data_IF_555717071343
#
_entry.id   IF_555717071343
#
_cell.length_a   1.000
_cell.length_b   1.000
_cell.length_c   1.000
_cell.angle_alpha   90.00
_cell.angle_beta   90.00
_cell.angle_gamma   90.00
#
_symmetry.space_group_name_H-M   'P 1'
#
loop_
_entity.id
_entity.type
_entity.pdbx_description
1 polymer ?
#
# COMPACT_ATOMS: atom_id res chain seq x y z
N UNK A 1 10.87 -3.30 -4.03
CA UNK A 1 9.42 -2.24 -4.10
C UNK A 1 10.13 -0.85 -4.13
N UNK A 2 9.11 0.01 -4.61
CA UNK A 2 9.30 1.64 -4.47
C UNK A 2 9.62 2.31 -3.16
N UNK A 3 9.83 3.07 -2.58
CA UNK A 3 9.66 3.91 -1.52
C UNK A 3 8.33 4.21 -1.59
N UNK A 4 7.25 4.93 -2.39
CA UNK A 4 6.18 5.36 -2.51
C UNK A 4 5.61 4.60 -1.94
N UNK A 5 5.08 3.08 -2.83
CA UNK A 5 4.46 2.03 -2.79
C UNK A 5 4.44 1.82 -1.81
N UNK A 6 5.87 1.18 -0.70
CA UNK A 6 6.11 0.98 0.59
C UNK A 6 5.61 1.93 1.62
N UNK A 7 5.47 3.04 1.65
CA UNK A 7 4.70 4.02 2.40
C UNK A 7 2.96 3.83 2.33
N UNK A 8 2.65 3.76 1.06
CA UNK A 8 1.39 3.92 0.59
C UNK A 8 0.93 2.41 1.35
N UNK A 9 1.72 1.29 1.27
CA UNK A 9 1.01 0.25 1.73
C UNK A 9 1.08 0.07 3.14
N UNK A 10 2.26 -0.03 3.82
CA UNK A 10 2.45 -0.31 4.99
C UNK A 10 2.36 0.96 6.19
N UNK A 11 2.35 2.21 5.57
CA UNK A 11 2.06 3.88 6.21
C UNK A 11 3.34 4.30 6.64
N UNK A 12 3.40 5.36 6.66
CA UNK A 12 4.69 6.51 7.19
C UNK A 12 5.61 6.00 8.62
N UNK A 13 4.32 5.81 9.84
CA UNK A 13 5.25 4.77 11.07
C UNK A 13 5.85 3.81 10.50
N UNK A 14 5.18 2.72 10.04
CA UNK A 14 6.11 1.61 9.33
C UNK A 14 7.40 2.16 8.57
N UNK A 15 7.34 3.09 7.71
CA UNK A 15 8.47 3.31 7.06
C UNK A 15 9.69 4.68 7.97
N UNK A 16 9.02 5.05 8.92
CA UNK A 16 10.35 5.79 10.00
C UNK A 16 10.50 4.71 10.88
N UNK A 17 9.78 3.85 11.18
CA UNK A 17 10.25 2.64 12.22
C UNK A 17 11.11 1.61 11.46
N UNK A 18 11.61 1.39 10.10
CA UNK A 18 12.36 0.97 9.13
C UNK A 18 13.42 1.71 9.26
N UNK A 19 13.61 2.90 8.67
CA UNK A 19 14.54 4.01 8.79
C UNK A 19 15.11 3.84 10.42
N UNK A 20 14.86 4.28 11.41
CA UNK A 20 15.30 4.50 12.45
C UNK A 20 16.11 3.24 13.06
N UNK A 21 15.34 1.99 12.88
CA UNK A 21 15.77 0.88 12.90
C UNK A 21 17.31 0.22 12.19
N UNK A 22 17.54 0.83 11.08
CA UNK A 22 18.13 0.09 10.29
C UNK A 22 19.59 0.37 10.88
N UNK A 23 20.26 -0.95 10.85
CA UNK A 23 21.64 -1.33 11.16
C UNK A 23 22.60 0.44 10.45
N UNK A 24 23.74 0.00 10.67
CA UNK A 24 24.92 0.97 9.91
C UNK A 24 25.20 0.13 8.58
N UNK A 25 25.09 0.82 7.81
CA UNK A 25 25.62 0.34 6.23
C UNK A 25 24.13 -0.10 5.36
N UNK A 26 23.31 -0.51 6.17
CA UNK A 26 22.05 -1.34 5.58
C UNK A 26 21.27 -0.61 4.19
N UNK A 27 21.34 -1.36 3.41
CA UNK A 27 21.13 -0.99 1.82
C UNK A 27 19.29 -0.85 1.82
N UNK A 28 18.86 -1.95 2.03
CA UNK A 28 17.52 -2.22 1.64
C UNK A 28 16.53 -3.16 3.09
N UNK A 29 15.74 -2.90 2.67
CA UNK A 29 14.46 -3.74 3.59
C UNK A 29 13.56 -4.77 3.13
N UNK A 30 13.51 -6.05 3.58
CA UNK A 30 12.27 -6.58 3.14
C UNK A 30 11.99 -7.30 3.94
N UNK A 31 10.58 -7.95 4.59
CA UNK A 31 10.15 -8.85 5.86
C UNK A 31 10.21 -9.11 6.80
N UNK A 32 11.04 -8.07 7.43
CA UNK A 32 11.98 -8.16 9.02
C UNK A 32 13.44 -7.79 8.62
N UNK A 33 13.86 -7.79 7.71
CA UNK A 33 15.82 -7.95 7.30
C UNK A 33 15.90 -6.46 6.67
N UNK A 34 17.17 -6.54 7.57
CA UNK A 34 17.97 -5.14 6.38
C UNK A 34 18.93 -6.41 5.83
N UNK A 35 19.03 -5.80 4.67
CA UNK A 35 20.04 -6.33 3.35
C UNK A 35 21.15 -5.54 3.19
N UNK A 36 22.72 -5.67 3.02
CA UNK A 36 23.46 -5.57 2.00
C UNK A 36 23.69 -6.41 1.48
N UNK A 37 24.06 -6.37 0.17
CA UNK A 37 24.16 -7.15 -1.19
C UNK A 37 25.72 -7.39 -1.83
N UNK A 38 26.61 -6.16 -1.44
CA UNK A 38 27.63 -5.94 -1.84
C UNK A 38 28.57 -5.65 -0.78
N UNK A 39 30.14 -6.40 -0.74
CA UNK A 39 30.58 -7.07 -1.55
C UNK A 39 29.63 -8.46 -1.91
N UNK A 40 29.24 -9.09 -0.83
CA UNK A 40 28.63 -10.44 -0.45
C UNK A 40 27.02 -10.20 0.17
N UNK A 41 26.41 -10.99 -0.26
CA UNK A 41 24.63 -11.27 0.60
C UNK A 41 24.98 -11.38 1.89
N UNK A 42 24.37 -10.62 2.37
CA UNK A 42 24.27 -10.29 4.03
C UNK A 42 23.04 -9.41 4.66
N UNK A 43 22.08 -10.34 5.64
CA UNK A 43 21.37 -9.94 6.64
C UNK A 43 21.15 -9.68 7.49
N UNK A 44 19.91 -8.79 8.19
CA UNK A 44 20.34 -8.42 9.68
C UNK A 44 18.45 -8.47 10.31
N UNK A 45 18.46 -8.68 11.19
CA UNK A 45 16.87 -8.67 11.78
C UNK A 45 17.11 -7.68 12.52
N UNK A 46 17.87 -6.21 12.95
CA UNK A 46 17.53 -5.16 13.30
C UNK A 46 17.80 -5.25 14.99
N UNK A 47 18.41 -6.13 15.28
CA UNK A 47 18.18 -6.71 17.08
C UNK A 47 19.77 -6.91 17.38
N UNK A 48 20.30 -7.90 16.40
CA UNK A 48 21.89 -8.46 16.90
C UNK A 48 22.61 -7.28 16.61
N UNK A 49 24.25 -7.91 16.80
CA UNK A 49 25.05 -6.42 16.55
C UNK A 49 26.14 -6.69 15.15
N UNK A 50 25.31 -7.99 14.56
CA UNK A 50 26.05 -8.48 13.17
C UNK A 50 25.65 -9.06 12.50
N UNK A 51 25.57 -8.73 11.37
CA UNK A 51 25.26 -8.98 10.24
C UNK A 51 25.74 -10.47 9.83
N UNK A 52 24.59 -11.45 9.70
CA UNK A 52 24.80 -12.26 9.20
C UNK A 52 25.13 -12.81 7.62
N UNK A 53 26.13 -13.34 7.46
CA UNK A 53 26.99 -13.71 6.13
C UNK A 53 26.18 -15.09 5.43
N UNK A 54 26.07 -15.08 4.43
CA UNK A 54 25.01 -16.39 3.57
C UNK A 54 26.67 -16.89 2.04
N UNK A 55 26.47 -18.13 3.16
CA UNK A 55 27.57 -19.16 1.83
C UNK A 55 26.53 -19.00 -0.08
N UNK A 56 25.52 -18.90 0.28
CA UNK A 56 24.78 -18.96 -1.24
C UNK A 56 24.41 -17.92 -1.73
N UNK A 57 24.89 -16.53 -1.62
CA UNK A 57 24.50 -15.70 -2.10
C UNK A 57 22.87 -15.44 -2.46
N UNK A 58 22.06 -15.44 -1.10
CA UNK A 58 21.25 -15.03 -0.47
C UNK A 58 19.84 -15.51 -1.20
N UNK A 59 20.30 -17.29 -1.62
CA UNK A 59 18.98 -17.86 -2.13
C UNK A 59 17.90 -18.11 -1.86
N UNK A 60 17.79 -18.27 -0.22
CA UNK A 60 16.71 -18.15 0.86
C UNK A 60 15.64 -16.96 0.02
N UNK A 61 16.03 -15.88 0.23
CA UNK A 61 15.34 -14.68 -0.14
C UNK A 61 14.74 -14.18 -1.21
N UNK A 62 15.86 -14.97 -2.50
CA UNK A 62 15.59 -15.03 -3.86
C UNK A 62 14.63 -15.74 -4.22
N UNK A 63 14.28 -16.93 -3.75
CA UNK A 63 13.41 -17.92 -4.20
C UNK A 63 12.25 -17.40 -3.51
N UNK A 64 11.89 -16.65 -2.41
CA UNK A 64 10.47 -15.89 -2.15
C UNK A 64 10.39 -14.27 -2.72
N UNK A 65 11.16 -14.41 -3.60
CA UNK A 65 10.29 -13.10 -4.16
C UNK A 65 11.50 -11.82 -3.49
N UNK A 66 12.39 -11.64 -4.12
CA UNK A 66 13.65 -9.97 -3.62
C UNK A 66 13.65 -9.54 -4.19
N UNK A 67 12.62 -8.03 -3.13
CA UNK A 67 12.27 -6.85 -3.91
C UNK A 67 12.04 -6.08 -3.06
N UNK A 68 13.12 -5.98 -2.02
CA UNK A 68 12.74 -5.15 -1.30
C UNK A 68 13.26 -3.75 -1.57
N UNK A 69 12.95 -2.87 -0.53
CA UNK A 69 12.86 -1.26 -0.14
C UNK A 69 14.23 -0.37 -0.42
N UNK A 70 14.63 0.41 -0.64
CA UNK A 70 15.91 1.15 -0.46
C UNK A 70 16.13 1.97 0.57
N UNK A 71 16.81 1.66 1.46
CA UNK A 71 16.72 2.97 2.75
C UNK A 71 16.98 4.38 2.64
N UNK A 72 18.07 4.16 1.43
CA UNK A 72 18.08 5.60 1.19
C UNK A 72 16.73 6.54 0.67
N UNK A 73 15.94 5.56 -0.35
CA UNK A 73 15.47 6.25 -1.30
C UNK A 73 13.61 6.77 -0.11
N UNK A 74 13.98 5.34 1.31
CA UNK A 74 12.77 5.61 2.13
C UNK A 74 12.89 6.69 2.87
N UNK A 75 14.30 6.83 2.89
CA UNK A 75 14.84 8.44 3.65
C UNK A 75 14.64 9.42 3.46
N UNK A 76 14.57 9.55 1.73
CA UNK A 76 14.12 10.73 1.10
C UNK A 76 12.95 10.87 0.87
N UNK A 77 11.92 10.13 0.39
CA UNK A 77 10.52 10.35 0.57
C UNK A 77 10.31 10.46 1.95
N UNK A 78 10.31 9.98 3.30
CA UNK A 78 10.34 10.70 4.31
C UNK A 78 10.51 11.97 4.46
N UNK A 79 12.02 12.59 3.87
CA UNK A 79 11.79 14.15 3.80
C UNK A 79 11.25 14.88 3.24
N UNK A 80 10.56 14.78 2.09
CA UNK A 80 9.66 15.32 1.45
C UNK A 80 8.60 15.53 1.47
N UNK A 81 8.06 14.47 2.50
CA UNK A 81 6.80 14.21 3.48
C UNK A 81 7.00 15.57 4.55
N UNK A 82 8.26 15.42 5.15
CA UNK A 82 8.72 16.85 6.31
C UNK A 82 8.72 18.10 5.74
N UNK A 83 9.33 18.17 4.73
CA UNK A 83 9.62 19.32 3.82
C UNK A 83 8.37 19.74 3.35
N UNK A 84 7.19 19.18 3.07
CA UNK A 84 5.69 19.88 2.73
C UNK A 84 5.09 20.46 3.98
N UNK A 85 5.03 19.90 5.16
CA UNK A 85 4.63 19.54 6.39
C UNK A 85 5.18 20.94 6.92
N UNK A 86 6.22 21.56 6.59
CA UNK A 86 7.10 22.67 6.97
C UNK A 86 6.39 23.85 6.15
N UNK A 87 5.72 23.81 5.02
CA UNK A 87 5.09 24.45 4.86
C UNK A 87 3.80 24.93 4.83
N UNK A 88 3.74 24.04 5.99
CA UNK A 88 1.84 24.21 6.14
C UNK A 88 1.01 23.51 5.53
N UNK A 89 1.34 22.35 4.77
CA UNK A 89 0.58 21.28 4.38
C UNK A 89 1.07 21.48 2.19
N UNK A 90 0.54 20.41 1.69
CA UNK A 90 0.72 20.45 0.33
C UNK A 90 -0.09 21.31 -0.31
N UNK A 91 -0.71 21.87 -0.13
CA UNK A 91 -2.00 23.32 -0.79
C UNK A 91 -1.06 24.33 -0.69
N UNK A 92 -0.67 24.49 0.84
CA UNK A 92 0.42 25.86 0.66
C UNK A 92 1.91 25.76 0.08
N UNK A 93 2.50 24.48 -0.07
CA UNK A 93 3.73 23.86 -0.67
C UNK A 93 3.07 24.50 -1.97
N UNK A 94 2.32 23.79 -3.27
CA UNK A 94 2.03 24.46 -4.19
C UNK A 94 1.86 25.69 -4.65
N UNK A 95 1.43 27.02 -3.06
CA UNK A 95 1.12 27.99 -3.78
C UNK A 95 2.61 28.57 -4.05
N UNK A 96 3.55 28.19 -2.71
CA UNK A 96 5.06 28.58 -2.53
C UNK A 96 5.83 28.62 -3.60
N UNK A 97 5.62 26.70 -4.29
CA UNK A 97 6.43 26.87 -5.46
C UNK A 97 6.23 27.45 -6.85
N UNK A 98 4.97 28.03 -6.72
CA UNK A 98 4.46 28.64 -7.84
C UNK A 98 5.01 30.48 -8.06
N UNK A 99 5.16 30.86 -6.82
CA UNK A 99 5.07 32.23 -6.58
C UNK A 99 6.84 32.45 -6.21
N UNK A 100 7.33 31.96 -5.88
CA UNK A 100 8.89 32.22 -5.91
C UNK A 100 9.73 31.54 -7.04
N UNK A 101 10.86 31.77 -7.61
CA UNK A 101 11.72 30.98 -8.45
C UNK A 101 12.49 30.25 -7.27
N UNK A 102 13.26 29.58 -8.12
CA UNK A 102 14.48 28.49 -7.46
C UNK A 102 13.91 27.62 -6.45
N UNK A 103 12.40 27.20 -6.63
CA UNK A 103 11.45 26.45 -5.84
C UNK A 103 12.07 24.44 -5.99
N UNK A 104 13.05 23.99 -7.35
CA UNK A 104 13.16 23.44 -7.82
C UNK A 104 12.20 22.10 -6.84
N UNK A 105 13.59 21.63 -5.69
CA UNK A 105 13.38 20.86 -4.81
C UNK A 105 11.92 20.74 -4.41
N UNK A 106 10.79 21.70 -3.77
CA UNK A 106 10.13 21.72 -3.16
C UNK A 106 8.99 21.05 -4.36
N UNK A 107 9.08 21.24 -5.78
CA UNK A 107 8.39 20.57 -6.85
C UNK A 107 8.31 18.74 -6.73
N UNK A 108 9.92 18.72 -6.40
CA UNK A 108 10.12 17.31 -6.28
C UNK A 108 9.43 16.89 -4.86
N UNK A 109 9.72 17.40 -3.79
CA UNK A 109 9.24 16.91 -2.51
C UNK A 109 7.26 16.88 -2.04
N UNK A 110 6.85 17.94 -3.42
CA UNK A 110 5.29 17.58 -3.62
C UNK A 110 4.97 17.28 -4.22
N UNK A 111 5.52 16.39 -5.82
CA UNK A 111 4.98 15.46 -6.32
C UNK A 111 5.49 13.48 -5.73
N UNK A 112 6.13 13.80 -4.70
CA UNK A 112 6.75 12.65 -4.22
C UNK A 112 5.45 12.60 -3.31
N UNK A 113 4.74 13.53 -2.20
CA UNK A 113 3.79 13.75 -1.58
C UNK A 113 2.39 13.07 -2.16
N UNK A 114 2.28 13.74 -3.16
CA UNK A 114 1.30 13.77 -4.41
C UNK A 114 1.21 11.74 -4.84
N UNK A 115 2.20 11.28 -5.22
CA UNK A 115 2.43 10.49 -5.35
C UNK A 115 1.83 9.04 -4.46
N UNK A 116 2.40 9.55 -3.48
CA UNK A 116 1.44 8.30 -1.94
C UNK A 116 0.33 8.29 -2.36
N UNK A 117 -0.24 9.73 -1.28
CA UNK A 117 -1.97 9.87 -1.47
C UNK A 117 -2.68 9.85 -2.79
N UNK A 118 -2.05 10.09 -4.24
CA UNK A 118 -2.65 9.76 -5.31
C UNK A 118 -3.14 8.23 -5.05
N UNK A 119 -3.89 7.61 -4.79
CA UNK A 119 -4.38 6.62 -4.66
C UNK A 119 -4.54 5.79 -6.20
N UNK A 120 -3.86 4.99 -6.79
CA UNK A 120 -4.31 3.77 -7.79
C UNK A 120 -5.32 3.83 -7.63
N UNK A 121 -7.03 4.76 -8.02
CA UNK A 121 -8.24 4.55 -8.12
C UNK A 121 -7.96 3.38 -9.52
N UNK A 122 -9.27 2.25 -8.75
CA UNK A 122 -9.45 1.63 -10.34
C UNK A 122 -9.20 2.03 -11.77
N UNK A 123 -8.70 1.75 -12.46
CA UNK A 123 -9.34 1.81 -13.74
C UNK A 123 -10.45 1.38 -14.07
N UNK A 124 -11.68 1.99 -13.87
CA UNK A 124 -13.14 1.54 -14.60
C UNK A 124 -12.94 1.66 -15.89
N UNK A 125 -12.88 0.95 -16.72
CA UNK A 125 -12.62 0.22 -18.04
C UNK A 125 -14.05 0.89 -17.94
N UNK A 126 -14.43 2.10 -18.64
CA UNK A 126 -15.85 2.60 -19.05
C UNK A 126 -16.12 1.61 -20.49
N UNK A 127 -17.14 0.81 -20.35
CA UNK A 127 -17.63 -0.46 -21.75
C UNK A 127 -18.34 0.87 -22.15
N UNK A 128 -18.29 0.72 -23.56
CA UNK A 128 -19.16 0.67 -24.73
C UNK A 128 -20.51 0.31 -24.54
N UNK A 129 -21.45 0.21 -25.06
CA UNK A 129 -22.90 0.33 -24.97
C UNK A 129 -22.59 -1.73 -25.48
N UNK A 130 -22.28 -1.79 -26.66
CA UNK A 130 -21.95 -3.55 -26.91
C UNK A 130 -20.94 -3.98 -25.71
N UNK A 131 -19.94 -3.85 -24.89
CA UNK A 131 -19.31 -4.29 -24.24
C UNK A 131 -20.24 -4.69 -22.81
N UNK A 132 -21.14 -3.65 -22.71
CA UNK A 132 -22.26 -4.47 -21.53
C UNK A 132 -23.18 -5.24 -21.64
N UNK A 133 -23.85 -5.56 -23.06
CA UNK A 133 -24.53 -6.52 -23.80
C UNK A 133 -23.99 -8.01 -23.40
N UNK A 134 -22.49 -8.03 -23.36
CA UNK A 134 -21.57 -9.22 -23.71
C UNK A 134 -21.58 -9.87 -21.86
N UNK A 135 -21.46 -9.13 -21.14
CA UNK A 135 -21.45 -8.82 -19.64
C UNK A 135 -23.38 -9.50 -19.28
N UNK A 136 -24.03 -9.04 -19.82
CA UNK A 136 -25.65 -9.17 -19.27
C UNK A 136 -25.92 -10.66 -19.66
N UNK A 137 -25.30 -11.00 -21.14
CA UNK A 137 -26.04 -12.56 -21.54
C UNK A 137 -24.68 -14.21 -20.31
N UNK A 138 -23.73 -13.90 -19.81
CA UNK A 138 -23.00 -14.49 -18.93
C UNK A 138 -23.75 -14.76 -17.06
N UNK A 139 -24.81 -13.86 -17.27
CA UNK A 139 -25.42 -14.31 -15.70
C UNK A 139 -27.05 -15.52 -15.93
N UNK A 140 -26.32 -16.94 -15.90
CA UNK A 140 -27.54 -17.92 -16.13
C UNK A 140 -28.98 -17.31 -15.90
N UNK A 141 -29.67 -17.36 -16.78
CA UNK A 141 -31.27 -16.78 -16.42
C UNK A 141 -31.87 -17.31 -15.65
N UNK A 142 -32.15 -17.22 -13.83
CA UNK A 142 -32.49 -17.69 -12.83
C UNK A 142 -33.86 -17.68 -13.34
N UNK A 143 -34.66 -18.73 -14.11
CA UNK A 143 -36.02 -19.02 -14.27
C UNK A 143 -36.46 -19.30 -13.10
N UNK A 144 -37.63 -19.66 -12.84
CA UNK A 144 -38.38 -19.88 -11.31
C UNK A 144 -38.11 -19.04 -10.25
N UNK A 145 -38.21 -17.54 -10.12
CA UNK A 145 -39.01 -17.25 -9.03
C UNK A 145 -40.25 -18.00 -8.38
N UNK A 146 -40.11 -19.37 -7.91
CA UNK A 146 -41.02 -19.71 -7.33
C UNK A 146 -42.31 -19.33 -7.00
N UNK A 147 -43.61 -19.93 -7.02
CA UNK A 147 -44.93 -19.98 -6.90
C UNK A 147 -45.06 -20.22 -5.29
N UNK A 148 -44.92 -19.00 -4.63
CA UNK A 148 -45.46 -18.67 -3.26
C UNK A 148 -46.79 -19.08 -2.83
N UNK A 149 -47.50 -19.81 -3.61
CA UNK A 149 -49.10 -20.46 -3.67
C UNK A 149 -49.14 -21.22 -2.41
N UNK A 150 -48.11 -21.41 -0.93
CA UNK A 150 -48.61 -22.48 -0.15
C UNK A 150 -47.84 -21.71 1.34
N UNK A 151 -48.11 -20.61 1.54
CA UNK A 151 -47.89 -19.54 2.97
C UNK A 151 -48.79 -20.00 3.66
N UNK A 152 -49.63 -21.43 3.75
CA UNK A 152 -50.27 -22.20 5.18
C UNK A 152 -49.76 -21.76 6.34
N UNK A 153 -50.21 -21.49 7.26
CA UNK A 153 -49.68 -21.65 8.62
C UNK A 153 -47.99 -22.27 9.13
N UNK A 154 -47.24 -21.56 9.34
CA UNK A 154 -46.45 -21.71 10.30
C UNK A 154 -46.39 -20.35 11.34
N UNK A 155 -47.48 -20.55 12.12
CA UNK A 155 -47.46 -20.25 13.78
C UNK A 155 -46.21 -20.77 14.32
N UNK A 156 -45.25 -19.98 15.26
CA UNK A 156 -44.35 -20.96 16.11
C UNK A 156 -44.79 -20.63 17.33
N UNK A 157 -44.94 -21.64 17.97
CA UNK A 157 -45.48 -22.36 19.28
C UNK A 157 -44.86 -21.53 20.24
N UNK A 158 -44.08 -20.76 20.22
CA UNK A 158 -43.52 -19.58 21.50
C UNK A 158 -43.80 -18.09 21.28
N UNK A 159 -45.41 -17.80 20.92
CA UNK A 159 -45.68 -16.29 21.26
C UNK A 159 -46.96 -16.74 21.93
N UNK A 160 -46.73 -16.56 23.36
CA UNK A 160 -47.40 -15.94 24.64
C UNK A 160 -48.07 -15.13 24.46
N UNK A 161 -49.21 -14.45 23.69
CA UNK A 161 -50.05 -13.58 23.93
C UNK A 161 -50.01 -12.99 25.35
N UNK A 162 -49.83 -11.95 26.00
CA UNK A 162 -49.89 -11.45 27.18
C UNK A 162 -51.13 -10.77 27.08
N UNK A 163 -52.56 -10.95 27.02
CA UNK A 163 -53.83 -9.90 27.35
C UNK A 163 -52.98 -8.38 27.94
N UNK A 164 -53.27 -7.48 27.39
CA UNK A 164 -54.16 -5.93 28.11
C UNK A 164 -55.40 -5.95 27.73
#
# INVERSE_FOLDING_TARGET
>A
MDAKDFIREYGIEKATKVVDGAPSNAESFQDGYYFRTKPQFEFHNGFHPVWNITDNDGAYFKKRGFDPVGINDLKMVLESLRIVDQFGGIEKAKFKSRTKDGMGYLKECIADVEAIYTNPQFTYTVLTGAQVGSVLQLTPQIDDMGDDSNLDHHVSPFCEVRDV
#
